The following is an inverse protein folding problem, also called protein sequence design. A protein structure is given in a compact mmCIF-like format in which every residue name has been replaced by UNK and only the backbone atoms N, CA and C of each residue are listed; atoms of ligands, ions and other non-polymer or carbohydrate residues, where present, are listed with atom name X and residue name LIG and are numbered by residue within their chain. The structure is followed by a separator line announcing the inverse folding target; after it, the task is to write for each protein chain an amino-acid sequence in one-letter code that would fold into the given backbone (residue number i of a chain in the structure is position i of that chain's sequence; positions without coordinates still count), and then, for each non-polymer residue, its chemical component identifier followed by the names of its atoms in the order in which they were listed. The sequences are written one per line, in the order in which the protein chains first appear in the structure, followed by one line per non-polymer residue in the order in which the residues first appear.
data_IF_896271425589
#
_entry.id   IF_896271425589
#
_cell.length_a   1.000
_cell.length_b   1.000
_cell.length_c   1.000
_cell.angle_alpha   90.00
_cell.angle_beta   90.00
_cell.angle_gamma   90.00
#
_symmetry.space_group_name_H-M   'P 1'
#
loop_
_entity.id
_entity.type
_entity.pdbx_description
1 polymer ?
#
# COMPACT_ATOMS: atom_id res chain seq x y z
N UNK A 1 4.84 -62.86 11.35
CA UNK A 1 5.68 -62.51 10.36
C UNK A 1 4.84 -61.55 9.31
N UNK A 2 4.86 -60.82 9.45
CA UNK A 2 3.61 -59.33 8.73
C UNK A 2 2.43 -59.72 7.98
N UNK A 3 1.05 -58.83 9.04
CA UNK A 3 -0.11 -58.75 8.78
C UNK A 3 -0.12 -57.39 7.66
N UNK A 4 -0.70 -58.09 6.32
CA UNK A 4 -1.28 -56.73 5.51
C UNK A 4 -2.61 -56.79 5.85
N UNK A 5 -2.59 -55.20 6.22
CA UNK A 5 -4.04 -54.29 6.82
C UNK A 5 -4.11 -53.73 5.17
N UNK A 6 -5.70 -54.71 4.62
CA UNK A 6 -6.28 -53.82 3.45
C UNK A 6 -6.87 -52.21 4.16
N UNK A 7 -6.67 -51.47 3.37
CA UNK A 7 -7.22 -50.26 3.46
C UNK A 7 -8.66 -50.49 3.34
N UNK A 8 -9.57 -49.64 4.14
CA UNK A 8 -11.23 -49.83 3.75
C UNK A 8 -11.79 -48.65 2.78
N UNK A 9 -12.85 -49.23 2.13
CA UNK A 9 -13.53 -48.45 1.20
C UNK A 9 -13.41 -46.95 1.33
N UNK A 10 -13.43 -46.45 2.43
CA UNK A 10 -14.02 -45.33 2.88
C UNK A 10 -12.59 -44.23 2.26
N UNK A 11 -11.60 -44.51 2.51
CA UNK A 11 -10.31 -44.09 1.27
C UNK A 11 -10.16 -43.84 0.06
N UNK A 12 -10.95 -44.36 -0.71
CA UNK A 12 -11.12 -44.41 -2.12
C UNK A 12 -11.84 -43.55 -2.54
N UNK A 13 -12.86 -43.35 -1.93
CA UNK A 13 -13.67 -41.95 -2.23
C UNK A 13 -13.23 -40.48 -1.93
N UNK A 14 -12.67 -40.70 -1.16
CA UNK A 14 -11.77 -39.45 -0.44
C UNK A 14 -11.18 -38.66 -1.56
N UNK A 15 -10.22 -39.83 -2.03
CA UNK A 15 -8.99 -39.16 -3.11
C UNK A 15 -9.43 -38.98 -4.76
N UNK A 16 -10.52 -40.18 -5.22
CA UNK A 16 -11.01 -39.72 -6.13
C UNK A 16 -11.88 -38.69 -6.34
N UNK A 17 -12.79 -37.51 -5.20
CA UNK A 17 -13.45 -36.73 -4.96
C UNK A 17 -12.35 -35.24 -5.06
N UNK A 18 -11.19 -35.38 -4.33
CA UNK A 18 -10.15 -34.86 -4.54
C UNK A 18 -9.53 -34.08 -5.60
N UNK A 19 -8.82 -35.45 -6.36
CA UNK A 19 -8.18 -35.11 -7.76
C UNK A 19 -9.35 -34.45 -8.48
N UNK A 20 -11.03 -35.23 -9.05
CA UNK A 20 -11.40 -35.09 -10.05
C UNK A 20 -11.63 -33.29 -9.95
N UNK A 21 -11.73 -32.92 -8.78
CA UNK A 21 -12.12 -31.18 -8.19
C UNK A 21 -10.98 -30.61 -8.61
N UNK A 22 -9.65 -30.99 -8.33
CA UNK A 22 -8.44 -30.63 -8.68
C UNK A 22 -7.94 -30.19 -10.56
N UNK A 23 -8.98 -30.94 -11.37
CA UNK A 23 -8.41 -30.89 -12.37
C UNK A 23 -9.14 -30.41 -13.00
N UNK A 24 -10.79 -30.05 -12.71
CA UNK A 24 -11.71 -29.51 -13.11
C UNK A 24 -11.07 -27.97 -12.82
N UNK A 25 -10.60 -27.91 -11.78
CA UNK A 25 -10.11 -26.47 -11.43
C UNK A 25 -9.16 -26.13 -12.31
N UNK A 26 -7.94 -26.58 -12.65
CA UNK A 26 -6.75 -26.34 -13.56
C UNK A 26 -8.03 -26.44 -15.13
N UNK A 27 -8.18 -26.80 -15.33
CA UNK A 27 -9.01 -26.78 -16.52
C UNK A 27 -9.70 -25.22 -16.80
N UNK A 28 -10.13 -25.16 -15.24
CA UNK A 28 -10.99 -23.52 -15.63
C UNK A 28 -9.78 -22.58 -15.68
N UNK A 29 -9.08 -22.93 -15.10
CA UNK A 29 -7.75 -21.81 -14.68
C UNK A 29 -6.82 -21.88 -16.17
N UNK A 30 -6.85 -22.59 -16.95
CA UNK A 30 -6.28 -22.83 -18.35
C UNK A 30 -7.22 -22.65 -19.12
N UNK A 31 -8.36 -22.34 -19.41
CA UNK A 31 -9.50 -21.74 -20.29
C UNK A 31 -10.00 -20.20 -19.80
N UNK A 32 -9.35 -19.79 -18.43
CA UNK A 32 -9.28 -18.34 -18.25
C UNK A 32 -8.31 -17.71 -18.55
N UNK A 33 -6.88 -18.26 -18.58
CA UNK A 33 -6.00 -18.22 -18.70
C UNK A 33 -5.89 -17.73 -20.95
N UNK A 34 -6.77 -18.89 -21.27
CA UNK A 34 -7.02 -18.70 -22.65
C UNK A 34 -7.24 -17.75 -23.39
N UNK A 35 -8.44 -17.40 -22.47
CA UNK A 35 -9.53 -16.18 -23.08
C UNK A 35 -8.58 -14.89 -22.85
N UNK A 36 -7.83 -14.79 -21.75
CA UNK A 36 -6.89 -13.43 -21.59
C UNK A 36 -6.38 -13.25 -22.28
N UNK A 37 -5.07 -14.89 -23.03
CA UNK A 37 -4.26 -14.27 -24.22
C UNK A 37 -4.98 -14.33 -25.17
N UNK A 38 -6.32 -14.56 -25.21
CA UNK A 38 -7.06 -14.58 -26.65
C UNK A 38 -7.37 -13.14 -26.74
N UNK A 39 -7.93 -12.42 -26.01
CA UNK A 39 -8.14 -11.03 -25.42
C UNK A 39 -7.21 -10.06 -25.82
N UNK A 40 -6.01 -10.29 -24.84
CA UNK A 40 -4.37 -9.94 -25.32
C UNK A 40 -3.69 -9.61 -26.61
N UNK A 41 -3.78 -10.65 -27.33
CA UNK A 41 -3.80 -11.16 -28.87
C UNK A 41 -4.94 -9.83 -29.82
N UNK A 42 -6.25 -9.93 -29.33
CA UNK A 42 -7.00 -9.34 -29.75
C UNK A 42 -7.05 -7.70 -29.42
N UNK A 43 -6.31 -7.66 -28.49
CA UNK A 43 -6.47 -5.94 -27.94
C UNK A 43 -5.07 -5.24 -28.79
N UNK A 44 -4.97 -6.07 -29.50
CA UNK A 44 -3.20 -5.33 -30.69
C UNK A 44 -4.20 -4.04 -31.62
N UNK A 45 -5.28 -3.49 -31.03
CA UNK A 45 -5.73 -2.73 -32.06
C UNK A 45 -4.83 -1.23 -32.17
N UNK A 46 -4.87 -1.23 -33.18
CA UNK A 46 -4.05 0.06 -33.97
C UNK A 46 -3.53 1.44 -33.04
N UNK A 47 -2.46 1.26 -32.38
CA UNK A 47 -2.14 2.49 -31.34
C UNK A 47 -0.68 2.71 -31.90
N UNK A 48 -0.47 3.83 -31.39
CA UNK A 48 0.84 4.25 -32.38
C UNK A 48 1.93 3.74 -31.87
N UNK A 49 2.71 2.96 -32.70
CA UNK A 49 4.14 2.21 -32.37
C UNK A 49 5.17 3.52 -31.81
N UNK A 50 5.50 3.13 -30.62
CA UNK A 50 6.44 3.62 -29.53
C UNK A 50 7.44 2.67 -29.44
N UNK A 51 8.75 3.23 -29.65
CA UNK A 51 9.93 2.53 -29.46
C UNK A 51 10.28 1.98 -27.98
N UNK A 52 10.85 1.35 -28.20
CA UNK A 52 11.02 0.75 -26.04
C UNK A 52 11.82 -0.60 -26.46
N UNK A 53 12.71 -0.75 -25.41
CA UNK A 53 13.81 -1.67 -24.66
C UNK A 53 12.89 -3.18 -24.93
N UNK A 54 14.24 -3.87 -26.24
CA UNK A 54 13.43 -5.46 -26.31
C UNK A 54 13.20 -5.83 -24.86
N UNK A 55 12.16 -7.20 -25.10
CA UNK A 55 11.97 -8.23 -24.38
C UNK A 55 12.85 -9.05 -23.80
N UNK A 56 13.69 -8.33 -22.72
CA UNK A 56 14.64 -9.79 -22.23
C UNK A 56 14.20 -11.02 -21.70
N UNK A 57 12.62 -11.16 -21.57
CA UNK A 57 11.98 -12.33 -20.90
C UNK A 57 11.17 -13.00 -21.07
N UNK A 58 10.71 -13.89 -21.91
CA UNK A 58 9.14 -14.47 -22.01
C UNK A 58 7.92 -13.98 -21.39
N UNK A 59 8.12 -14.60 -19.98
CA UNK A 59 7.29 -14.45 -19.29
C UNK A 59 7.26 -13.41 -18.51
N UNK A 60 8.22 -12.51 -18.25
CA UNK A 60 8.14 -11.14 -17.25
C UNK A 60 8.56 -10.27 -18.05
N UNK A 61 8.91 -10.00 -19.05
CA UNK A 61 9.04 -8.93 -20.03
C UNK A 61 10.16 -8.17 -19.53
N UNK A 62 10.52 -6.85 -18.91
CA UNK A 62 11.36 -6.35 -18.58
C UNK A 62 11.22 -6.23 -17.16
N UNK A 63 10.29 -6.58 -16.43
CA UNK A 63 9.71 -6.40 -15.35
C UNK A 63 10.49 -7.15 -14.44
N UNK A 64 11.38 -8.53 -14.34
CA UNK A 64 12.08 -9.09 -13.59
C UNK A 64 13.32 -8.32 -13.44
N UNK A 65 14.24 -7.67 -14.66
CA UNK A 65 15.47 -7.15 -14.57
C UNK A 65 15.07 -5.75 -13.66
N UNK A 66 14.12 -4.61 -13.38
CA UNK A 66 13.75 -3.87 -12.93
C UNK A 66 13.55 -4.19 -11.40
N UNK A 67 12.58 -5.70 -11.12
CA UNK A 67 12.35 -5.98 -9.98
C UNK A 67 13.76 -6.65 -8.85
N UNK A 68 14.83 -6.82 -9.60
CA UNK A 68 16.08 -7.47 -9.37
C UNK A 68 16.85 -6.27 -9.61
N UNK A 69 16.92 -5.23 -10.03
CA UNK A 69 18.05 -3.83 -10.04
C UNK A 69 17.85 -3.01 -8.50
N UNK A 70 19.14 -2.59 -8.21
CA UNK A 70 19.27 -2.15 -6.91
C UNK A 70 18.70 -0.48 -7.20
N UNK A 71 18.63 0.06 -7.93
CA UNK A 71 18.59 1.05 -9.22
C UNK A 71 17.81 1.16 -10.62
N UNK A 72 16.38 0.87 -10.05
CA UNK A 72 15.23 1.15 -11.17
C UNK A 72 15.52 2.09 -11.87
N UNK A 73 15.98 3.52 -11.45
CA UNK A 73 15.82 4.49 -11.86
C UNK A 73 16.80 4.90 -12.92
N UNK A 74 17.49 4.86 -12.73
CA UNK A 74 19.14 4.72 -13.54
C UNK A 74 18.28 3.94 -15.06
N UNK A 75 17.56 2.61 -14.75
CA UNK A 75 17.01 1.84 -16.24
C UNK A 75 16.10 2.83 -16.83
N UNK A 76 15.46 3.60 -15.96
CA UNK A 76 14.25 4.34 -16.74
C UNK A 76 15.02 5.77 -17.77
N UNK A 77 16.26 6.34 -16.85
CA UNK A 77 16.60 7.04 -17.74
C UNK A 77 17.69 6.92 -18.20
N UNK A 78 18.34 5.48 -18.44
CA UNK A 78 18.82 4.83 -20.14
C UNK A 78 18.10 4.88 -20.72
N UNK A 79 16.65 4.57 -20.88
CA UNK A 79 15.65 3.83 -21.79
C UNK A 79 14.62 5.61 -22.20
N UNK A 80 14.80 6.44 -21.22
CA UNK A 80 14.51 7.56 -21.67
C UNK A 80 15.52 8.74 -22.69
N UNK A 81 16.60 8.05 -22.48
CA UNK A 81 17.84 8.52 -23.07
C UNK A 81 17.93 7.76 -24.87
N UNK A 82 17.89 6.57 -25.11
CA UNK A 82 17.86 5.93 -25.56
C UNK A 82 16.40 5.96 -26.56
N UNK A 83 15.28 5.56 -26.01
CA UNK A 83 14.00 5.37 -27.07
C UNK A 83 13.18 7.03 -26.46
N UNK A 84 13.66 7.43 -26.36
CA UNK A 84 13.20 9.14 -25.79
C UNK A 84 12.03 9.59 -25.21
N UNK A 85 11.64 10.80 -24.78
CA UNK A 85 10.63 11.18 -23.90
C UNK A 85 9.25 10.34 -23.84
N UNK A 86 9.11 9.41 -24.36
CA UNK A 86 7.23 8.58 -24.55
C UNK A 86 7.98 7.31 -25.08
N UNK A 87 8.08 6.24 -24.24
CA UNK A 87 8.26 4.98 -25.04
C UNK A 87 8.05 3.65 -24.29
N UNK A 88 7.34 2.48 -24.98
CA UNK A 88 6.56 1.56 -24.67
C UNK A 88 7.42 0.11 -24.00
N UNK A 89 7.36 -0.40 -22.52
CA UNK A 89 7.64 -1.12 -22.02
C UNK A 89 7.27 -2.61 -22.11
N UNK A 90 7.67 -3.97 -22.51
CA UNK A 90 7.07 -4.90 -21.87
C UNK A 90 6.69 -5.70 -20.32
N UNK A 91 5.57 -5.82 -19.95
CA UNK A 91 5.69 -6.16 -19.14
C UNK A 91 5.07 -7.43 -18.75
N UNK A 92 4.66 -8.02 -17.41
CA UNK A 92 4.74 -9.54 -17.35
C UNK A 92 3.24 -10.24 -18.12
N UNK A 93 3.86 -11.63 -18.59
CA UNK A 93 2.22 -12.23 -19.50
C UNK A 93 2.19 -11.32 -21.11
N UNK A 94 3.43 -10.85 -22.00
CA UNK A 94 3.54 -10.07 -22.65
C UNK A 94 2.14 -8.48 -22.77
N UNK A 95 1.82 -8.01 -21.76
CA UNK A 95 0.81 -6.72 -21.45
C UNK A 95 2.29 -5.82 -22.16
N UNK A 96 2.17 -4.53 -22.03
CA UNK A 96 2.99 -3.55 -22.44
C UNK A 96 2.64 -2.31 -21.33
N UNK A 97 3.19 -1.46 -21.05
CA UNK A 97 2.97 -0.81 -20.06
C UNK A 97 4.01 1.10 -21.23
N UNK A 98 3.20 2.24 -20.98
CA UNK A 98 3.28 3.25 -21.73
C UNK A 98 4.58 3.76 -20.58
N UNK A 99 5.39 4.54 -20.64
CA UNK A 99 6.26 5.37 -19.98
C UNK A 99 6.13 6.68 -20.33
N UNK A 100 5.69 7.89 -19.47
CA UNK A 100 5.50 8.90 -20.07
C UNK A 100 6.45 10.21 -18.96
N UNK A 101 7.89 10.70 -20.15
CA UNK A 101 8.65 11.40 -19.44
C UNK A 101 8.91 12.93 -19.89
N UNK A 102 7.75 13.20 -20.98
CA UNK A 102 7.16 14.68 -21.30
C UNK A 102 6.33 15.40 -20.05
N UNK A 103 7.13 16.43 -19.82
CA UNK A 103 6.02 17.44 -18.71
C UNK A 103 4.80 17.25 -19.48
N UNK A 104 4.63 17.97 -20.59
CA UNK A 104 3.16 18.63 -21.49
C UNK A 104 2.31 16.66 -21.49
N UNK A 105 2.75 15.90 -21.43
CA UNK A 105 1.70 14.56 -21.51
C UNK A 105 1.54 14.29 -20.09
N UNK A 106 2.52 14.14 -19.25
CA UNK A 106 2.26 14.05 -17.43
C UNK A 106 1.06 14.96 -17.14
N UNK A 107 1.06 16.30 -17.44
CA UNK A 107 0.05 17.69 -17.00
C UNK A 107 -0.85 16.96 -17.39
N UNK A 108 -1.27 16.94 -19.05
CA UNK A 108 -2.48 15.90 -19.29
C UNK A 108 -2.87 15.16 -18.77
N UNK A 109 -1.93 13.99 -18.00
CA UNK A 109 -2.53 12.92 -17.66
C UNK A 109 -2.86 12.89 -16.60
N UNK A 110 -2.26 14.16 -15.48
CA UNK A 110 -2.57 13.47 -14.38
C UNK A 110 -3.65 15.43 -14.38
N UNK A 111 -4.09 16.25 -15.20
CA UNK A 111 -5.09 17.28 -15.46
C UNK A 111 -6.08 16.58 -15.96
N UNK A 112 -6.46 15.34 -16.73
CA UNK A 112 -7.69 14.63 -17.05
C UNK A 112 -7.87 13.78 -15.62
N UNK A 113 -9.34 14.12 -14.78
CA UNK A 113 -9.91 13.82 -13.63
C UNK A 113 -10.17 11.86 -14.01
N UNK A 114 -9.58 11.75 -12.78
CA UNK A 114 -10.19 9.94 -12.55
C UNK A 114 -10.85 9.22 -13.31
N UNK A 115 -11.54 9.75 -14.45
CA UNK A 115 -12.26 8.81 -15.01
C UNK A 115 -11.70 8.20 -16.44
N UNK A 116 -10.75 8.71 -17.37
CA UNK A 116 -10.02 8.56 -18.23
C UNK A 116 -8.38 7.48 -18.16
N UNK A 117 -7.90 7.97 -17.17
CA UNK A 117 -6.98 7.26 -16.55
C UNK A 117 -6.92 6.21 -15.55
N UNK A 118 -7.34 5.31 -15.35
CA UNK A 118 -7.99 4.67 -14.25
C UNK A 118 -6.73 3.12 -14.00
N UNK A 119 -6.93 2.83 -12.39
CA UNK A 119 -6.33 2.03 -12.10
C UNK A 119 -6.04 0.82 -12.40
N UNK A 120 -5.03 0.04 -12.85
CA UNK A 120 -5.64 -1.15 -13.89
C UNK A 120 -6.18 -2.14 -12.32
N UNK A 121 -6.51 -3.32 -12.92
CA UNK A 121 -7.63 -4.15 -11.54
C UNK A 121 -6.47 -5.05 -11.03
N UNK A 122 -5.54 -5.13 -11.19
CA UNK A 122 -3.84 -6.00 -10.31
C UNK A 122 -3.69 -4.99 -9.50
N UNK A 123 -3.52 -3.33 -9.90
CA UNK A 123 -3.36 -2.39 -8.43
C UNK A 123 -4.32 -2.28 -7.59
N UNK A 124 -5.43 -2.34 -8.27
CA UNK A 124 -6.76 -1.97 -7.57
C UNK A 124 -7.11 -3.55 -5.91
N UNK A 125 -6.70 -4.63 -6.76
CA UNK A 125 -6.82 -5.76 -6.23
C UNK A 125 -5.38 -5.97 -4.56
N UNK A 126 -4.28 -5.16 -5.27
CA UNK A 126 -3.06 -4.74 -4.57
C UNK A 126 -3.44 -3.89 -3.59
N UNK A 127 -3.69 -2.30 -3.15
CA UNK A 127 -4.37 -1.52 -2.58
C UNK A 127 -5.70 -2.13 -1.84
N UNK A 128 -6.69 -2.82 -2.25
CA UNK A 128 -7.26 -3.14 -1.84
C UNK A 128 -6.77 -4.77 -0.44
N UNK A 129 -5.89 -5.23 -0.63
CA UNK A 129 -5.15 -6.21 0.11
C UNK A 129 -4.70 -5.59 0.89
N UNK A 130 -3.66 -4.32 0.78
CA UNK A 130 -2.72 -3.83 1.17
C UNK A 130 -3.41 -2.64 2.19
N UNK A 131 -3.98 -1.49 1.60
CA UNK A 131 -4.76 -0.29 2.89
C UNK A 131 -6.20 -0.57 2.71
N UNK A 132 -6.61 -1.55 2.25
CA UNK A 132 -8.06 -1.41 2.40
C UNK A 132 -8.88 -0.54 1.00
N UNK A 133 -9.97 -0.28 1.50
CA UNK A 133 -11.03 0.46 0.31
C UNK A 133 -10.82 1.70 0.64
N UNK A 134 -9.86 2.51 0.86
CA UNK A 134 -10.06 4.15 1.25
C UNK A 134 -9.93 5.09 -0.08
N UNK A 135 -9.36 5.86 0.24
CA UNK A 135 -9.13 6.62 -0.84
C UNK A 135 -7.77 6.66 -1.74
N UNK A 136 -7.00 6.17 -1.46
CA UNK A 136 -6.26 5.11 -2.51
C UNK A 136 -6.70 4.22 -3.59
N UNK A 137 -7.90 3.79 -3.11
CA UNK A 137 -8.45 2.66 -3.91
C UNK A 137 -9.66 2.95 -4.73
N UNK A 138 -10.20 4.51 -4.11
CA UNK A 138 -11.39 4.97 -4.48
C UNK A 138 -11.09 5.27 -6.11
N UNK A 139 -11.94 5.28 -7.02
CA UNK A 139 -12.09 5.84 -8.23
C UNK A 139 -13.12 7.00 -8.67
N UNK A 140 -13.12 7.62 -9.24
CA UNK A 140 -14.22 8.84 -9.61
C UNK A 140 -14.90 9.37 -8.26
N UNK A 141 -16.08 9.77 -8.69
CA UNK A 141 -16.90 10.25 -7.63
C UNK A 141 -17.03 9.42 -6.44
N UNK A 142 -16.40 8.40 -6.46
CA UNK A 142 -15.86 7.83 -4.66
C UNK A 142 -15.26 8.53 -4.37
N UNK A 143 -14.00 8.50 -5.22
CA UNK A 143 -12.85 9.43 -5.07
C UNK A 143 -12.97 10.47 -4.26
N UNK A 144 -14.07 11.35 -5.38
CA UNK A 144 -13.91 12.96 -4.96
C UNK A 144 -14.57 13.59 -4.22
N UNK A 145 -15.36 12.89 -3.55
CA UNK A 145 -16.52 12.84 -2.01
C UNK A 145 -15.21 12.61 -1.03
N UNK A 146 -14.92 11.52 -0.95
CA UNK A 146 -13.72 10.87 -0.11
C UNK A 146 -12.42 11.93 0.19
N UNK A 147 -11.88 12.24 -1.09
CA UNK A 147 -10.73 13.44 -0.86
C UNK A 147 -11.47 15.19 -0.20
N UNK A 148 -12.46 15.15 -1.07
CA UNK A 148 -13.49 16.62 -0.67
C UNK A 148 -13.33 16.52 0.87
N UNK A 149 -13.87 15.07 1.50
CA UNK A 149 -14.31 15.42 2.96
C UNK A 149 -12.86 15.61 3.58
N UNK A 150 -11.96 14.89 3.12
CA UNK A 150 -10.57 14.44 4.03
C UNK A 150 -9.81 16.05 3.37
N UNK A 151 -9.64 17.10 2.43
CA UNK A 151 -9.41 18.24 2.38
C UNK A 151 -8.76 19.10 3.43
N UNK A 152 -10.38 19.31 4.24
CA UNK A 152 -10.03 20.68 5.16
C UNK A 152 -9.15 20.18 6.39
N UNK A 153 -9.28 19.15 6.61
CA UNK A 153 -8.26 18.59 7.56
C UNK A 153 -6.75 18.65 7.62
N UNK A 154 -6.72 18.66 6.33
CA UNK A 154 -5.02 19.24 5.89
C UNK A 154 -4.77 20.77 5.06
N UNK A 155 -5.92 21.43 5.80
CA UNK A 155 -5.83 22.09 5.48
C UNK A 155 -4.29 22.94 6.34
N UNK A 156 -3.78 24.57 5.15
CA UNK A 156 -2.27 25.04 5.98
C UNK A 156 -3.27 25.42 7.18
N UNK A 157 -4.36 25.88 7.55
CA UNK A 157 -5.16 26.07 9.08
C UNK A 157 -5.11 25.23 9.87
N UNK A 158 -5.23 24.24 9.47
CA UNK A 158 -5.00 22.65 10.38
C UNK A 158 -3.72 22.38 10.49
N UNK A 159 -2.97 22.70 9.36
CA UNK A 159 -1.07 21.90 10.01
C UNK A 159 -0.68 23.01 10.79
N UNK A 160 -1.08 23.95 10.77
CA UNK A 160 -0.38 25.21 11.96
C UNK A 160 -0.45 24.91 13.53
N UNK A 161 -2.02 24.56 13.05
CA UNK A 161 -2.72 23.67 14.70
C UNK A 161 -1.44 22.69 15.05
N UNK A 162 -1.37 21.57 13.88
CA UNK A 162 -0.12 20.27 14.59
C UNK A 162 1.53 20.84 14.67
N UNK A 163 1.59 21.93 14.33
CA UNK A 163 3.29 22.72 14.23
C UNK A 163 3.69 22.31 15.66
N UNK A 164 3.16 22.24 17.28
CA UNK A 164 3.70 22.08 18.04
C UNK A 164 4.06 20.36 18.38
N UNK A 165 3.06 19.84 17.54
CA UNK A 165 3.07 17.85 18.02
C UNK A 165 4.66 17.93 17.05
N UNK A 166 4.96 18.28 16.04
CA UNK A 166 6.14 18.51 15.25
C UNK A 166 7.66 18.86 16.18
N UNK A 167 7.38 20.01 16.57
CA UNK A 167 8.28 20.09 17.66
C UNK A 167 8.70 19.22 18.64
N UNK A 168 7.59 18.92 19.44
CA UNK A 168 7.79 18.51 20.84
C UNK A 168 8.12 16.69 20.43
N UNK A 169 8.09 15.96 18.74
CA UNK A 169 8.27 14.91 18.87
C UNK A 169 10.05 14.99 18.11
N UNK A 170 10.31 16.28 17.98
CA UNK A 170 11.78 16.59 17.42
C UNK A 170 12.96 17.13 18.56
N UNK A 171 12.38 17.24 19.70
CA UNK A 171 12.67 17.75 21.18
C UNK A 171 12.87 16.40 21.70
N UNK A 172 12.15 15.36 22.11
CA UNK A 172 11.80 14.25 22.08
C UNK A 172 13.32 13.47 21.58
N UNK A 173 13.13 13.69 20.16
CA UNK A 173 14.55 13.15 19.39
C UNK A 173 15.72 13.28 19.89
N UNK A 174 15.74 14.86 20.02
CA UNK A 174 17.10 15.25 20.48
C UNK A 174 17.89 14.82 22.07
N UNK A 175 16.45 15.11 22.59
CA UNK A 175 17.45 14.51 24.28
C UNK A 175 17.11 12.87 24.25
N UNK A 176 17.04 12.09 23.05
CA UNK A 176 17.20 10.89 23.28
C UNK A 176 19.21 10.78 22.84
N UNK A 177 18.76 11.84 21.98
CA UNK A 177 20.39 11.72 20.83
C UNK A 177 21.49 12.49 21.94
N UNK A 178 21.14 13.23 22.98
CA UNK A 178 22.09 13.67 24.15
C UNK A 178 22.21 12.86 24.99
N UNK A 179 20.89 11.94 25.45
CA UNK A 179 21.27 10.74 26.49
C UNK A 179 22.51 10.02 25.43
N UNK A 180 22.41 9.26 24.53
CA UNK A 180 23.23 8.57 24.08
C UNK A 180 24.43 9.01 23.87
N UNK A 181 24.78 10.39 23.04
CA UNK A 181 26.14 11.14 23.37
C UNK A 181 26.79 11.16 25.06
N UNK A 182 25.55 11.43 25.83
CA UNK A 182 26.49 11.65 27.33
C UNK A 182 26.76 9.66 27.93
N UNK A 183 26.06 9.30 27.44
CA UNK A 183 26.17 7.25 28.16
C UNK A 183 27.63 6.91 26.89
N UNK A 184 27.88 8.21 25.81
CA UNK A 184 29.18 7.50 25.24
C UNK A 184 30.41 7.50 25.97
N UNK A 185 31.44 6.81 26.62
CA UNK A 185 32.68 6.95 26.67
C UNK A 185 33.79 7.94 26.28
N UNK A 186 33.80 8.09 25.09
CA UNK A 186 34.65 8.96 24.55
C UNK A 186 34.17 10.45 23.52
N UNK A 187 32.90 10.70 24.02
CA UNK A 187 31.79 11.70 23.74
C UNK A 187 31.59 11.65 22.30
N UNK A 188 31.58 10.46 21.91
CA UNK A 188 31.18 10.38 20.23
C UNK A 188 30.08 9.38 19.83
N UNK A 189 28.86 9.37 19.43
CA UNK A 189 28.26 8.22 19.24
C UNK A 189 27.71 8.46 18.27
N UNK A 190 27.65 7.01 17.18
CA UNK A 190 27.32 6.49 15.99
C UNK A 190 25.54 6.30 16.01
N UNK A 191 24.51 7.37 15.18
CA UNK A 191 23.35 7.18 15.17
C UNK A 191 22.38 6.33 14.15
N UNK A 192 21.84 5.88 14.01
CA UNK A 192 21.56 5.53 12.59
C UNK A 192 20.41 6.26 12.59
N UNK A 193 20.57 7.57 11.61
CA UNK A 193 19.26 8.60 11.30
C UNK A 193 18.23 7.94 10.57
N UNK A 194 17.81 7.09 9.80
CA UNK A 194 17.03 6.54 9.04
C UNK A 194 15.90 5.50 9.59
N UNK A 195 16.12 5.14 10.82
CA UNK A 195 15.47 4.55 12.00
C UNK A 195 14.74 5.54 12.91
N UNK A 196 15.60 6.00 13.37
CA UNK A 196 14.92 7.48 13.93
C UNK A 196 13.97 8.37 12.82
N UNK A 197 14.51 8.66 11.88
CA UNK A 197 13.15 9.30 11.26
C UNK A 197 11.97 8.44 11.39
N UNK A 198 12.16 7.29 10.87
CA UNK A 198 10.68 6.17 10.83
C UNK A 198 9.85 6.73 12.31
N UNK A 199 10.65 6.30 13.51
CA UNK A 199 9.88 6.70 14.61
C UNK A 199 9.62 8.17 15.06
N UNK A 200 10.38 8.78 14.30
CA UNK A 200 9.68 10.36 14.66
C UNK A 200 8.50 10.89 13.93
N UNK A 201 8.47 9.93 12.97
CA UNK A 201 7.55 9.74 11.88
C UNK A 201 5.97 9.68 12.14
N UNK A 202 6.61 8.07 12.81
CA UNK A 202 5.80 7.55 13.39
C UNK A 202 4.54 8.40 14.61
N UNK A 203 5.57 8.35 15.27
CA UNK A 203 4.77 8.97 16.65
C UNK A 203 4.12 10.10 16.52
N UNK A 204 4.82 11.07 15.65
CA UNK A 204 4.25 12.46 15.39
C UNK A 204 2.91 12.42 14.58
N UNK A 205 2.87 11.24 13.43
CA UNK A 205 1.51 11.37 12.66
C UNK A 205 0.82 10.48 13.80
N UNK A 206 1.38 9.18 14.64
CA UNK A 206 0.00 9.23 16.09
C UNK A 206 -0.41 10.56 16.16
N UNK A 207 0.14 11.25 16.68
CA UNK A 207 -0.57 12.17 17.42
C UNK A 207 -0.80 12.96 16.76
N UNK A 208 -0.84 13.77 15.40
CA UNK A 208 -1.31 14.70 15.18
C UNK A 208 -2.44 13.72 14.24
N UNK A 209 -2.66 13.11 14.13
CA UNK A 209 -3.60 12.32 12.70
C UNK A 209 -4.31 11.56 13.90
N UNK A 210 -4.08 10.88 15.15
CA UNK A 210 -4.67 9.78 15.82
C UNK A 210 -4.71 10.60 17.31
N UNK A 211 -4.13 11.60 17.69
CA UNK A 211 -4.20 11.33 19.34
C UNK A 211 -3.54 10.50 19.72
N UNK A 212 -2.50 9.54 19.27
CA UNK A 212 -2.28 8.62 19.81
C UNK A 212 -0.61 8.62 19.87
N UNK A 213 0.36 8.39 20.76
CA UNK A 213 1.29 8.17 21.17
C UNK A 213 1.47 6.89 21.28
N UNK A 214 2.40 6.13 19.87
CA UNK A 214 2.82 4.79 19.62
C UNK A 214 4.82 4.71 20.69
N UNK A 215 5.03 5.65 21.03
CA UNK A 215 5.99 5.47 21.69
C UNK A 215 6.85 4.69 21.04
N UNK A 216 6.94 4.90 19.70
CA UNK A 216 8.03 4.38 18.99
C UNK A 216 9.69 4.82 19.37
N UNK A 217 9.73 6.71 19.53
CA UNK A 217 10.32 7.00 20.60
C UNK A 217 11.44 6.63 21.72
N UNK A 218 10.48 5.96 22.32
CA UNK A 218 10.51 5.50 23.73
C UNK A 218 11.28 4.12 23.78
N UNK A 219 11.41 3.22 22.54
CA UNK A 219 11.60 1.97 22.21
C UNK A 219 10.54 1.07 21.89
N UNK A 220 9.45 1.30 22.28
CA UNK A 220 8.25 0.18 22.46
C UNK A 220 8.32 0.23 20.84
N UNK A 221 8.28 -1.36 20.64
CA UNK A 221 7.98 -1.88 19.31
C UNK A 221 6.73 -1.49 18.77
N UNK A 222 6.09 -0.56 18.37
CA UNK A 222 4.66 -0.70 17.95
C UNK A 222 4.58 -1.12 16.43
N UNK A 223 3.23 -1.65 16.46
CA UNK A 223 3.07 -3.00 15.52
C UNK A 223 3.17 -2.26 13.91
N UNK A 224 3.01 -0.94 14.33
CA UNK A 224 3.32 -0.09 13.08
C UNK A 224 4.83 -0.16 12.43
N UNK A 225 5.74 -0.12 13.49
CA UNK A 225 7.02 0.10 12.69
C UNK A 225 7.42 -1.00 12.00
N UNK A 226 6.87 -2.66 12.82
CA UNK A 226 7.75 -3.67 12.27
C UNK A 226 6.54 -3.81 10.49
N UNK A 227 5.46 -3.67 10.35
CA UNK A 227 5.27 -3.15 8.97
C UNK A 227 5.64 -2.35 8.28
N UNK A 228 6.40 -1.30 8.41
CA UNK A 228 7.02 -0.32 7.76
C UNK A 228 8.09 -0.88 7.70
N UNK A 229 9.03 -1.67 8.28
CA UNK A 229 10.38 -2.50 8.00
C UNK A 229 10.04 -3.76 6.86
N UNK A 230 9.05 -4.01 7.14
CA UNK A 230 8.72 -4.95 6.55
C UNK A 230 8.58 -4.68 4.83
N UNK A 231 8.03 -3.25 4.60
CA UNK A 231 7.81 -2.78 3.25
C UNK A 231 9.30 -2.36 2.52
N UNK A 232 10.43 -2.14 4.15
CA UNK A 232 11.66 -1.88 3.19
C UNK A 232 12.43 -2.60 3.11
N UNK A 233 11.93 -4.17 3.52
CA UNK A 233 13.14 -5.18 3.74
C UNK A 233 12.62 -6.47 2.50
N UNK A 234 12.19 -6.06 1.48
CA UNK A 234 11.59 -6.99 0.24
C UNK A 234 12.67 -7.46 -0.08
N UNK A 235 13.46 -8.81 -0.04
CA UNK A 235 14.59 -9.02 -0.73
C UNK A 235 13.90 -9.31 -1.63
N UNK A 236 14.28 -9.26 -3.14
CA UNK A 236 13.43 -10.62 -4.45
C UNK A 236 14.07 -12.20 -4.36
N UNK A 237 13.17 -12.64 -3.92
CA UNK A 237 12.99 -14.14 -3.60
C UNK A 237 12.37 -14.51 -5.09
N UNK A 238 12.60 -15.91 -5.06
CA UNK A 238 11.75 -16.44 -6.08
C UNK A 238 10.75 -16.85 -5.98
N UNK A 239 9.99 -17.00 -4.73
CA UNK A 239 8.57 -17.10 -4.53
C UNK A 239 7.86 -16.04 -4.34
N UNK A 240 8.73 -14.29 -4.15
CA UNK A 240 7.77 -13.72 -4.73
C UNK A 240 7.80 -12.45 -5.95
N UNK A 241 8.85 -13.94 -6.83
CA UNK A 241 8.44 -13.52 -8.39
C UNK A 241 7.34 -14.42 -8.68
N UNK A 242 7.21 -15.98 -8.13
CA UNK A 242 6.31 -16.42 -8.49
C UNK A 242 5.21 -15.84 -7.99
N UNK A 243 4.67 -15.40 -7.33
CA UNK A 243 3.65 -14.75 -6.46
C UNK A 243 2.99 -13.46 -7.49
N UNK A 244 4.12 -12.95 -7.40
CA UNK A 244 3.87 -11.44 -8.59
C UNK A 244 3.12 -12.03 -9.71
N UNK A 245 4.08 -13.00 -10.47
CA UNK A 245 3.15 -13.67 -11.44
C UNK A 245 1.82 -14.19 -11.23
N UNK A 246 1.84 -15.30 -10.46
CA UNK A 246 0.49 -15.53 -10.09
C UNK A 246 -0.52 -14.89 -9.66
N UNK A 247 -0.45 -13.56 -9.01
CA UNK A 247 -0.75 -12.57 -8.92
C UNK A 247 -1.47 -11.69 -9.95
N UNK A 248 -0.77 -11.41 -11.19
CA UNK A 248 -0.84 -11.15 -12.39
C UNK A 248 -2.29 -11.64 -13.47
N UNK A 249 -2.02 -12.98 -13.04
CA UNK A 249 -2.92 -14.14 -13.57
C UNK A 249 -4.42 -14.59 -12.85
N UNK A 250 -3.93 -15.06 -11.56
CA UNK A 250 -4.90 -14.70 -10.76
C UNK A 250 -5.24 -13.95 -9.60
N UNK A 251 -5.58 -12.55 -9.59
CA UNK A 251 -5.79 -11.31 -8.12
C UNK A 251 -6.44 -11.88 -7.19
N UNK A 252 -6.77 -13.06 -7.03
CA UNK A 252 -7.80 -14.03 -5.67
C UNK A 252 -6.60 -14.12 -4.81
N UNK A 253 -5.03 -14.80 -5.34
CA UNK A 253 -3.83 -15.19 -5.02
C UNK A 253 -3.47 -14.00 -3.78
N UNK A 254 -3.60 -12.60 -4.50
CA UNK A 254 -3.74 -11.48 -3.49
C UNK A 254 -4.45 -11.81 -1.86
N UNK A 255 -5.55 -12.66 -2.20
CA UNK A 255 -6.19 -12.65 -0.87
C UNK A 255 -5.88 -13.78 -0.19
N UNK A 256 -5.01 -14.52 -0.04
CA UNK A 256 -3.97 -16.13 0.62
C UNK A 256 -3.40 -15.15 1.36
N UNK A 257 -3.18 -15.47 2.79
CA UNK A 257 -2.74 -15.20 4.08
C UNK A 257 -1.10 -15.00 3.62
N UNK A 258 -0.29 -14.17 4.01
CA UNK A 258 0.87 -14.16 3.91
C UNK A 258 1.13 -13.29 5.34
N UNK A 259 2.69 -13.67 5.76
CA UNK A 259 2.72 -12.98 7.19
C UNK A 259 2.71 -11.26 6.92
N UNK A 260 3.13 -10.64 5.69
CA UNK A 260 3.06 -9.27 5.49
C UNK A 260 1.52 -9.09 5.63
N UNK A 261 0.39 -10.05 4.51
CA UNK A 261 -0.88 -9.55 4.65
C UNK A 261 -1.47 -9.54 6.16
N UNK A 262 -0.82 -10.41 7.00
CA UNK A 262 -1.17 -10.50 8.48
C UNK A 262 -1.02 -9.31 9.58
N UNK A 263 0.49 -8.90 9.15
CA UNK A 263 0.92 -7.71 10.04
C UNK A 263 0.03 -6.45 9.38
N UNK A 264 -0.54 -6.12 8.14
CA UNK A 264 -1.36 -4.98 7.48
C UNK A 264 -2.65 -5.44 8.09
N UNK A 265 -3.11 -6.56 8.28
CA UNK A 265 -4.51 -6.98 8.99
C UNK A 265 -4.73 -6.73 10.72
N UNK A 266 -3.69 -6.79 11.39
CA UNK A 266 -3.38 -6.57 12.83
C UNK A 266 -3.56 -4.80 12.88
N UNK A 267 -1.98 -4.14 11.74
CA UNK A 267 -2.22 -2.87 11.88
C UNK A 267 -3.71 -1.90 11.29
N UNK A 268 -4.44 -2.35 10.47
CA UNK A 268 -5.60 -2.08 10.30
C UNK A 268 -6.45 -2.09 11.48
N UNK A 269 -6.59 -3.17 11.88
CA UNK A 269 -7.43 -3.83 13.23
C UNK A 269 -7.18 -2.59 14.42
N UNK A 270 -5.80 -2.42 14.26
CA UNK A 270 -5.38 -1.85 15.80
C UNK A 270 -5.66 -0.60 15.38
N UNK A 271 -5.65 -0.13 14.45
CA UNK A 271 -5.82 1.35 13.65
C UNK A 271 -7.25 1.70 13.70
N UNK A 272 -8.39 0.91 13.47
CA UNK A 272 -9.52 1.02 13.57
C UNK A 272 -10.06 0.96 15.20
N UNK A 273 -9.24 -0.02 15.99
CA UNK A 273 -9.86 -0.07 17.14
C UNK A 273 -9.48 1.92 17.60
N UNK A 274 -8.36 2.02 18.03
CA UNK A 274 -7.91 3.23 17.89
C UNK A 274 -8.83 4.79 17.64
N UNK A 275 -9.01 4.63 16.55
CA UNK A 275 -9.65 5.35 15.80
C UNK A 275 -11.88 5.43 16.23
N UNK A 276 -11.96 4.24 16.75
CA UNK A 276 -13.43 4.40 17.18
C UNK A 276 -13.65 4.63 18.35
N UNK A 277 -12.24 4.57 19.67
CA UNK A 277 -12.30 5.14 20.58
C UNK A 277 -12.25 6.35 20.45
N UNK A 278 -11.34 7.08 20.32
CA UNK A 278 -11.15 8.85 19.89
C UNK A 278 -12.83 8.83 19.33
N UNK A 279 -13.08 8.38 18.10
CA UNK A 279 -14.42 9.14 17.95
C UNK A 279 -15.49 9.06 19.57
N UNK A 280 -15.53 7.89 20.22
CA UNK A 280 -16.19 7.72 21.12
C UNK A 280 -15.77 8.91 22.14
N UNK A 281 -14.75 8.87 22.73
CA UNK A 281 -13.84 10.32 23.36
C UNK A 281 -14.46 11.30 22.90
N UNK A 282 -13.91 11.55 21.52
CA UNK A 282 -14.61 13.23 21.12
C UNK A 282 -16.01 13.13 21.33
N UNK A 283 -17.33 12.60 20.75
CA UNK A 283 -18.48 12.20 21.22
C UNK A 283 -19.01 12.54 22.87
N UNK A 284 -18.43 12.42 23.33
CA UNK A 284 -18.47 12.05 24.83
C UNK A 284 -18.16 13.55 25.33
N UNK A 285 -16.90 13.84 25.01
CA UNK A 285 -16.60 15.24 25.53
C UNK A 285 -16.78 16.40 25.62
N UNK A 286 -17.94 16.59 24.08
CA UNK A 286 -18.56 17.15 23.18
C UNK A 286 -20.51 17.25 24.45
N UNK A 287 -20.37 16.06 24.31
CA UNK A 287 -21.54 15.79 25.09
C UNK A 287 -21.51 16.76 26.38
N UNK A 288 -20.64 17.00 26.80
CA UNK A 288 -20.49 17.20 28.18
C UNK A 288 -20.03 19.04 28.35
N UNK A 289 -19.11 19.35 27.16
CA UNK A 289 -19.08 20.79 27.05
C UNK A 289 -19.88 21.22 25.62
N UNK A 290 -21.12 21.88 26.41
CA UNK A 290 -21.88 23.02 25.84
C UNK A 290 -21.23 24.39 25.70
N UNK A 291 -20.01 24.17 24.71
CA UNK A 291 -19.65 25.83 24.71
C UNK A 291 -18.25 25.49 24.66
N UNK A 292 -17.29 24.84 25.06
CA UNK A 292 -16.42 24.76 24.62
C UNK A 292 -15.74 24.38 23.56
N UNK A 293 -14.08 24.83 22.66
CA UNK A 293 -13.73 24.30 21.90
C UNK A 293 -12.93 23.91 22.35
N UNK A 294 -13.26 22.15 22.14
CA UNK A 294 -12.50 21.14 22.42
C UNK A 294 -11.50 20.73 21.81
N UNK A 295 -10.42 20.92 21.84
CA UNK A 295 -9.16 20.42 21.77
C UNK A 295 -8.81 19.90 20.09
N UNK A 296 -9.09 20.21 19.00
CA UNK A 296 -9.03 19.94 17.78
C UNK A 296 -7.17 19.57 17.64
N UNK A 297 -7.02 18.97 18.30
CA UNK A 297 -5.54 18.50 18.17
C UNK A 297 -5.26 17.79 17.01
N UNK A 298 -6.07 17.02 16.75
CA UNK A 298 -5.30 15.74 15.71
C UNK A 298 -6.78 16.25 14.72
N UNK A 299 -5.90 15.02 13.67
CA UNK A 299 -6.84 15.33 11.92
C UNK A 299 -8.17 14.28 12.38
N UNK A 300 -8.13 13.04 13.24
CA UNK A 300 -9.79 12.42 12.83
C UNK A 300 -10.59 13.40 14.07
N UNK A 301 -10.54 13.92 14.60
CA UNK A 301 -11.13 14.82 15.55
C UNK A 301 -11.48 15.86 14.93
N UNK A 302 -10.77 16.42 14.35
CA UNK A 302 -11.11 17.47 12.98
C UNK A 302 -12.08 16.96 12.20
N UNK A 303 -11.84 15.73 11.28
CA UNK A 303 -12.46 15.03 10.58
C UNK A 303 -14.13 14.73 10.91
N UNK A 304 -14.20 14.15 12.46
CA UNK A 304 -15.94 13.90 13.34
C UNK A 304 -16.23 15.19 13.12
N UNK A 305 -15.65 16.64 13.71
CA UNK A 305 -16.61 17.67 13.47
C UNK A 305 -16.94 17.85 12.39
N UNK A 306 -16.28 17.74 11.22
CA UNK A 306 -16.65 18.51 10.02
C UNK A 306 -17.30 17.49 9.73
N UNK A 307 -17.63 15.76 9.53
CA UNK A 307 -18.84 15.31 8.95
C UNK A 307 -19.97 15.42 9.22
N UNK A 308 -20.11 16.05 11.09
CA UNK A 308 -21.58 16.44 11.22
C UNK A 308 -21.85 17.38 11.01
N UNK A 309 -21.13 18.55 10.96
CA UNK A 309 -21.56 20.13 10.16
C UNK A 309 -21.99 19.87 8.93
N UNK A 310 -21.68 18.77 8.52
CA UNK A 310 -21.75 18.78 6.88
C UNK A 310 -23.58 17.76 6.93
N UNK A 311 -23.64 17.30 7.61
CA UNK A 311 -24.88 16.40 8.08
C UNK A 311 -25.80 17.75 8.21
N UNK A 312 -25.48 18.37 9.16
CA UNK A 312 -26.24 19.36 9.94
C UNK A 312 -26.62 20.48 8.70
N UNK A 313 -26.17 21.10 7.83
CA UNK A 313 -26.12 21.42 6.45
C UNK A 313 -26.89 21.81 5.94
N UNK A 314 -26.90 19.79 5.48
CA UNK A 314 -27.83 19.37 4.51
C UNK A 314 -29.44 19.28 5.24
N UNK A 315 -29.80 19.64 6.03
CA UNK A 315 -31.16 19.35 6.53
C UNK A 315 -32.07 21.09 6.47
#
# INVERSE_FOLDING_TARGET
MNLFTIPSPSSLWTTVRSGGAFHVACSFAALWVFVKVLRMLRWRVKTTQLLGPPRTSLVYGVSRDLAISQDSGAIYERWATEYGVVYMIPSVLGGTRVVLCDPRAIAHFYARETWTYVQTPLSLAFLEASVGKGVLWAQGETHRRQRKALTPAFSNGAIRKLTSVFYDSAYKAKGKWDTVLESSKDGDAVIEVQNWMNHISLDTVGIAGFSHDFGSLDGKRASVTEVFDTFGSNKPSAANEIFVLLASVFPIILKIPTERRNLLKKLSITMGQISNELLIRSRREKGVNIGGRGQENSVIGLLSTLSERFIVASY
#
